data_IF_590659836217
#
_entry.id   IF_590659836217
#
_cell.length_a   1.000
_cell.length_b   1.000
_cell.length_c   1.000
_cell.angle_alpha   90.00
_cell.angle_beta   90.00
_cell.angle_gamma   90.00
#
_symmetry.space_group_name_H-M   'P 1'
#
loop_
_entity.id
_entity.type
_entity.pdbx_description
1 polymer ?
#
# COMPACT_ATOMS: atom_id res chain seq x y z
N UNK A 1 42.27 58.03 -24.28
CA UNK A 1 41.03 57.68 -23.72
C UNK A 1 41.10 56.58 -23.00
N UNK A 2 41.73 56.40 -21.63
CA UNK A 2 41.03 57.01 -20.56
C UNK A 2 39.30 56.66 -19.90
N UNK A 3 39.39 55.67 -19.00
CA UNK A 3 39.94 55.07 -17.54
C UNK A 3 38.63 54.94 -16.90
N UNK A 4 38.68 53.89 -16.05
CA UNK A 4 37.90 54.00 -14.47
C UNK A 4 36.31 53.45 -14.87
N UNK A 5 35.60 52.36 -14.22
CA UNK A 5 36.10 51.72 -12.88
C UNK A 5 35.20 52.64 -12.01
N UNK A 6 34.32 51.37 -10.59
CA UNK A 6 33.93 51.78 -9.85
C UNK A 6 32.28 51.77 -10.02
N UNK A 7 31.69 50.97 -9.53
CA UNK A 7 31.30 50.23 -7.91
C UNK A 7 30.46 51.06 -7.73
N UNK A 8 29.42 50.22 -7.15
CA UNK A 8 28.77 49.90 -5.94
C UNK A 8 27.08 49.31 -5.94
N UNK A 9 27.10 47.80 -5.67
CA UNK A 9 27.10 47.59 -4.15
C UNK A 9 25.04 48.14 -3.63
N UNK A 10 24.99 46.86 -3.30
CA UNK A 10 23.91 46.64 -2.12
C UNK A 10 23.05 45.40 -2.67
N UNK A 11 23.73 44.48 -1.97
CA UNK A 11 22.96 43.29 -0.53
C UNK A 11 21.74 42.47 -1.12
N UNK A 12 22.64 41.32 -0.78
CA UNK A 12 22.17 40.34 0.61
C UNK A 12 20.57 40.38 0.42
N UNK A 13 20.45 38.90 0.44
CA UNK A 13 19.48 38.05 1.44
C UNK A 13 19.30 36.74 1.23
N UNK A 14 20.04 35.93 1.64
CA UNK A 14 19.10 35.15 2.79
C UNK A 14 18.29 33.97 1.95
N UNK A 15 18.67 32.91 1.05
CA UNK A 15 17.72 31.71 0.44
C UNK A 15 18.22 30.84 2.36
N UNK A 16 18.01 30.94 2.97
CA UNK A 16 17.74 30.00 4.21
C UNK A 16 16.35 30.71 5.13
N UNK A 17 15.96 29.42 5.14
CA UNK A 17 14.37 29.40 6.07
C UNK A 17 12.95 29.86 5.32
N UNK A 18 12.79 28.81 4.20
CA UNK A 18 11.09 28.72 3.90
C UNK A 18 10.77 27.87 5.14
N UNK A 19 10.65 27.75 6.47
CA UNK A 19 9.89 27.12 7.60
C UNK A 19 8.22 27.30 7.47
N UNK A 20 8.16 26.83 6.66
CA UNK A 20 6.22 27.21 5.74
C UNK A 20 5.85 25.73 6.61
N UNK A 21 6.49 24.88 7.24
CA UNK A 21 4.91 24.35 7.40
C UNK A 21 4.24 24.31 9.13
N UNK A 22 3.64 25.76 9.03
CA UNK A 22 3.07 26.41 10.03
C UNK A 22 1.37 26.70 9.27
N UNK A 23 0.86 26.40 9.86
CA UNK A 23 -0.81 26.20 9.19
C UNK A 23 -1.36 24.79 8.31
N UNK A 24 -0.69 23.60 7.75
CA UNK A 24 -1.43 22.47 7.06
C UNK A 24 -2.54 22.52 8.05
N UNK A 25 -3.56 22.72 7.97
CA UNK A 25 -5.03 22.05 8.49
C UNK A 25 -4.95 20.57 8.12
N UNK A 26 -5.29 20.05 9.22
CA UNK A 26 -5.37 18.45 8.64
C UNK A 26 -7.14 17.80 8.74
N UNK A 27 -7.50 17.48 7.93
CA UNK A 27 -8.86 16.99 8.14
C UNK A 27 -9.25 15.56 9.44
N UNK A 28 -10.22 15.70 9.79
CA UNK A 28 -10.40 14.74 10.77
C UNK A 28 -9.96 13.14 10.84
N UNK A 29 -10.35 12.92 9.61
CA UNK A 29 -9.91 11.30 9.05
C UNK A 29 -8.45 11.05 9.05
N UNK A 30 -8.07 11.84 8.42
CA UNK A 30 -6.39 11.93 8.91
C UNK A 30 -5.32 12.17 10.28
N UNK A 31 -5.87 12.85 11.16
CA UNK A 31 -5.96 13.05 12.48
C UNK A 31 -6.46 11.46 12.98
N UNK A 32 -7.49 10.89 12.74
CA UNK A 32 -7.93 9.98 13.24
C UNK A 32 -6.83 9.19 12.57
N UNK A 33 -6.44 8.60 11.88
CA UNK A 33 -5.55 7.77 11.20
C UNK A 33 -4.01 8.00 12.39
N UNK A 34 -3.85 9.54 12.21
CA UNK A 34 -2.49 9.51 12.61
C UNK A 34 -2.27 9.40 14.40
N UNK A 35 -3.75 9.46 14.97
CA UNK A 35 -3.67 9.20 16.51
C UNK A 35 -3.89 7.68 16.41
N UNK A 36 -4.31 7.11 15.68
CA UNK A 36 -4.75 5.12 15.96
C UNK A 36 -5.96 5.28 16.47
N UNK A 37 -6.68 6.26 16.46
CA UNK A 37 -8.61 6.48 17.05
C UNK A 37 -9.79 6.01 16.31
N UNK A 38 -10.61 5.85 16.50
CA UNK A 38 -12.01 5.82 15.80
C UNK A 38 -12.16 6.78 15.36
N UNK A 39 -12.84 7.14 14.21
CA UNK A 39 -13.51 8.43 13.93
C UNK A 39 -14.68 9.14 14.48
N UNK A 40 -15.38 8.19 15.32
CA UNK A 40 -16.44 8.50 16.32
C UNK A 40 -15.55 8.99 17.56
N UNK A 41 -14.42 8.16 18.45
CA UNK A 41 -14.17 8.30 19.55
C UNK A 41 -13.06 9.97 18.99
N UNK A 42 -12.53 10.50 17.79
CA UNK A 42 -12.07 11.10 17.83
C UNK A 42 -13.27 12.88 17.48
N UNK A 43 -13.91 12.46 17.22
CA UNK A 43 -15.45 13.47 17.17
C UNK A 43 -15.83 13.45 18.54
N UNK A 44 -15.99 12.53 19.20
CA UNK A 44 -16.53 12.95 20.60
C UNK A 44 -15.37 13.59 21.44
N UNK A 45 -14.10 13.66 21.27
CA UNK A 45 -12.94 14.27 21.79
C UNK A 45 -13.10 15.41 21.48
N UNK A 46 -13.15 15.72 20.24
CA UNK A 46 -13.50 17.34 19.58
C UNK A 46 -14.49 17.66 20.45
N UNK A 47 -15.66 17.14 20.59
CA UNK A 47 -16.80 17.99 20.83
C UNK A 47 -16.38 18.31 22.49
N UNK A 48 -15.93 17.32 23.49
CA UNK A 48 -15.81 17.55 24.50
C UNK A 48 -14.03 18.28 25.27
N UNK A 49 -13.38 18.33 24.45
CA UNK A 49 -12.08 18.97 24.79
C UNK A 49 -12.21 20.26 23.18
N UNK A 50 -13.47 20.80 23.01
CA UNK A 50 -13.72 21.93 21.91
C UNK A 50 -12.88 23.35 22.26
N UNK A 51 -12.90 23.60 23.77
CA UNK A 51 -12.33 24.97 24.34
C UNK A 51 -11.12 24.70 24.64
N UNK A 52 -9.88 23.92 24.17
CA UNK A 52 -8.62 23.60 24.39
C UNK A 52 -8.06 23.46 22.75
N UNK A 53 -8.87 23.19 21.68
CA UNK A 53 -8.84 23.01 19.99
C UNK A 53 -8.98 24.60 19.44
N UNK A 54 -8.17 24.40 18.20
CA UNK A 54 -8.91 25.96 17.59
C UNK A 54 -9.89 26.21 17.02
N UNK A 55 -10.24 27.30 16.47
CA UNK A 55 -11.71 27.64 16.21
C UNK A 55 -11.72 26.32 14.69
N UNK A 56 -11.16 26.31 14.46
CA UNK A 56 -11.33 24.86 13.07
C UNK A 56 -11.69 24.27 13.16
N UNK A 57 -11.84 23.94 13.89
CA UNK A 57 -12.67 22.44 14.46
C UNK A 57 -13.55 22.57 14.64
N UNK A 58 -14.26 23.22 14.86
CA UNK A 58 -16.09 23.47 15.17
C UNK A 58 -16.28 23.28 13.69
N UNK A 59 -17.81 22.34 13.51
CA UNK A 59 -18.45 22.61 11.91
C UNK A 59 -18.27 20.94 11.61
N UNK A 60 -19.30 20.80 9.99
CA UNK A 60 -19.59 19.64 9.44
C UNK A 60 -17.99 18.79 8.63
N UNK A 61 -16.74 19.89 8.60
CA UNK A 61 -15.76 19.52 8.30
C UNK A 61 -14.47 19.87 9.31
N UNK A 62 -14.24 19.57 10.22
CA UNK A 62 -13.38 19.89 11.38
C UNK A 62 -11.59 20.10 10.80
N UNK A 63 -11.19 21.07 11.07
CA UNK A 63 -9.65 21.42 10.25
C UNK A 63 -8.97 21.29 11.73
N UNK A 64 -7.61 20.37 11.64
CA UNK A 64 -6.92 20.36 12.68
C UNK A 64 -5.60 20.97 12.55
N UNK A 65 -5.05 21.86 12.95
CA UNK A 65 -4.09 22.09 13.59
C UNK A 65 -2.78 21.63 13.86
N UNK A 66 -1.58 21.58 14.25
CA UNK A 66 -0.33 20.75 14.80
C UNK A 66 -0.74 20.58 16.32
N UNK A 67 -1.13 22.10 16.62
CA UNK A 67 -1.51 22.72 17.97
C UNK A 67 -3.20 21.37 18.21
N UNK A 68 -3.53 21.37 17.99
CA UNK A 68 -5.13 21.03 18.00
C UNK A 68 -4.45 19.03 18.22
N UNK A 69 -3.92 18.75 17.35
CA UNK A 69 -3.36 17.11 17.15
C UNK A 69 -2.42 16.82 17.79
N UNK A 70 -1.48 17.68 19.10
CA UNK A 70 -0.78 17.51 19.90
C UNK A 70 -1.65 17.80 21.63
N UNK A 71 -2.46 18.47 21.27
CA UNK A 71 -3.67 18.58 22.54
C UNK A 71 -4.12 17.12 22.40
N UNK A 72 -4.34 16.66 21.34
CA UNK A 72 -6.05 15.26 21.41
C UNK A 72 -4.84 14.20 21.64
N UNK A 73 -3.15 14.80 20.94
CA UNK A 73 -2.55 13.22 21.11
C UNK A 73 -2.75 13.08 22.90
N UNK A 74 -2.49 13.89 23.34
CA UNK A 74 -2.20 14.30 25.39
C UNK A 74 -3.43 13.84 26.00
N UNK A 75 -4.19 14.43 25.50
CA UNK A 75 -5.54 13.59 25.56
C UNK A 75 -5.78 11.87 25.93
N UNK A 76 -5.20 11.68 24.81
CA UNK A 76 -5.39 9.96 24.48
C UNK A 76 -4.22 9.36 25.53
N UNK A 77 -2.91 9.87 25.54
CA UNK A 77 -1.80 9.68 26.33
C UNK A 77 -2.84 9.59 27.97
N UNK A 78 -3.40 10.44 28.33
CA UNK A 78 -3.80 10.51 29.90
C UNK A 78 -5.26 9.89 29.81
N UNK A 79 -5.68 9.56 28.76
CA UNK A 79 -7.35 8.78 29.00
C UNK A 79 -6.12 6.69 29.08
N UNK A 80 -5.31 6.60 28.21
CA UNK A 80 -4.84 5.41 28.49
C UNK A 80 -4.38 4.91 29.87
N UNK A 81 -3.27 6.52 30.58
CA UNK A 81 -3.04 6.02 32.22
C UNK A 81 -4.13 6.25 32.94
N UNK A 82 -5.50 6.11 32.42
CA UNK A 82 -6.50 5.95 33.80
C UNK A 82 -6.91 7.28 33.63
N UNK A 83 -6.38 8.40 33.62
CA UNK A 83 -7.28 9.75 34.09
C UNK A 83 -8.23 10.22 34.15
N UNK A 84 -8.98 10.37 34.77
CA UNK A 84 -10.46 10.94 34.39
C UNK A 84 -10.72 12.35 34.04
N UNK A 85 -11.87 12.39 33.36
CA UNK A 85 -12.07 13.33 32.66
C UNK A 85 -11.96 14.58 33.11
N UNK A 86 -12.40 15.01 34.89
CA UNK A 86 -12.02 15.90 34.99
C UNK A 86 -10.58 16.21 35.32
N UNK A 87 -9.83 15.23 35.55
CA UNK A 87 -8.47 15.35 35.94
C UNK A 87 -7.75 15.88 34.25
N UNK A 88 -8.17 15.80 33.20
CA UNK A 88 -7.68 15.70 32.14
C UNK A 88 -8.17 16.98 31.89
N UNK A 89 -9.29 17.58 32.23
CA UNK A 89 -9.86 18.91 31.88
C UNK A 89 -8.64 19.83 32.70
N UNK A 90 -8.46 19.95 33.83
CA UNK A 90 -7.67 20.61 34.81
C UNK A 90 -6.22 20.39 34.24
N UNK A 91 -5.69 19.55 33.78
CA UNK A 91 -4.15 19.19 32.84
C UNK A 91 -4.04 20.29 31.40
N UNK A 92 -5.47 20.29 30.94
CA UNK A 92 -5.27 21.08 29.53
C UNK A 92 -6.14 22.64 30.14
N UNK A 93 -6.23 23.21 31.15
CA UNK A 93 -6.71 23.80 31.74
C UNK A 93 -5.27 24.92 32.37
N UNK A 94 -4.44 23.93 32.80
CA UNK A 94 -3.55 24.51 33.38
C UNK A 94 -2.35 24.49 32.46
N UNK A 95 -2.22 24.12 31.14
CA UNK A 95 -1.38 24.25 29.79
C UNK A 95 -1.95 25.58 29.50
N UNK A 96 -2.79 25.89 29.10
CA UNK A 96 -3.76 27.03 28.67
C UNK A 96 -3.44 28.17 29.34
N UNK A 97 -3.24 27.88 30.56
CA UNK A 97 -3.11 28.95 31.53
C UNK A 97 -0.99 29.52 31.48
N UNK A 98 -0.85 28.30 31.51
CA UNK A 98 1.16 28.20 31.17
C UNK A 98 1.37 28.89 29.67
N UNK A 99 0.48 28.94 28.83
CA UNK A 99 0.58 29.00 27.70
C UNK A 99 0.34 30.54 27.18
N UNK A 100 -0.47 31.25 28.22
CA UNK A 100 -1.03 32.07 27.92
C UNK A 100 -0.98 33.30 29.18
N UNK A 101 0.10 33.24 29.54
CA UNK A 101 0.97 34.03 30.60
C UNK A 101 1.98 34.65 29.93
N UNK A 102 1.63 35.69 29.18
CA UNK A 102 2.63 36.94 28.87
C UNK A 102 2.86 37.74 30.46
N UNK A 103 4.15 37.62 30.72
CA UNK A 103 4.87 38.88 31.45
C UNK A 103 3.92 39.94 32.03
N UNK A 104 3.50 39.63 33.55
CA UNK A 104 2.73 40.54 34.26
C UNK A 104 3.07 40.17 35.89
N UNK A 105 3.77 41.45 36.73
CA UNK A 105 4.67 41.42 37.64
C UNK A 105 3.31 41.44 38.63
N UNK A 106 3.61 40.72 39.99
CA UNK A 106 3.20 41.18 41.43
C UNK A 106 1.84 40.40 41.60
N UNK A 107 1.76 39.86 43.19
CA UNK A 107 1.38 40.11 44.56
C UNK A 107 0.55 38.28 44.57
N UNK A 108 1.74 37.38 44.95
CA UNK A 108 1.47 37.13 46.52
C UNK A 108 2.48 36.18 47.17
N UNK A 109 3.53 36.62 47.55
CA UNK A 109 4.03 35.65 48.41
C UNK A 109 3.47 35.24 49.59
N UNK A 110 3.44 34.34 49.74
CA UNK A 110 2.87 33.00 50.73
C UNK A 110 2.66 31.60 50.37
N UNK A 111 2.92 31.23 49.32
CA UNK A 111 2.82 30.36 48.34
C UNK A 111 3.74 29.38 47.29
N UNK A 112 4.73 30.37 47.66
CA UNK A 112 5.85 29.92 46.26
C UNK A 112 6.78 28.55 46.25
N UNK A 113 6.88 28.12 47.83
CA UNK A 113 7.99 26.70 48.09
C UNK A 113 7.21 25.28 47.48
N UNK A 114 5.49 25.54 47.95
CA UNK A 114 4.58 24.51 47.15
C UNK A 114 4.47 24.51 45.92
N UNK A 115 4.68 25.73 45.46
CA UNK A 115 3.74 25.94 43.97
C UNK A 115 5.07 25.39 43.03
N UNK A 116 6.45 25.96 43.31
CA UNK A 116 7.48 25.92 43.06
C UNK A 116 8.11 24.28 42.92
N UNK A 117 7.66 23.53 44.28
CA UNK A 117 7.80 21.87 43.59
C UNK A 117 6.91 21.38 42.81
N UNK A 118 5.60 21.69 42.84
CA UNK A 118 4.47 21.39 41.81
C UNK A 118 5.15 22.00 40.39
N UNK A 119 5.01 23.28 40.34
CA UNK A 119 5.84 23.41 39.10
C UNK A 119 7.16 22.69 38.55
N UNK A 120 8.23 22.66 38.92
CA UNK A 120 8.79 21.42 38.99
C UNK A 120 8.70 20.21 38.67
N UNK A 121 7.44 19.79 39.19
CA UNK A 121 7.12 18.27 39.04
C UNK A 121 6.45 18.10 37.55
N UNK A 122 5.51 19.00 36.90
CA UNK A 122 4.89 19.44 36.02
C UNK A 122 5.77 19.80 34.97
N UNK A 123 7.26 20.76 34.92
CA UNK A 123 7.90 20.93 34.32
C UNK A 123 8.91 19.76 33.87
N UNK A 124 8.83 18.36 34.63
CA UNK A 124 9.30 16.92 34.71
C UNK A 124 8.81 16.29 34.26
N UNK A 125 7.25 15.55 34.36
CA UNK A 125 6.16 15.20 33.59
C UNK A 125 6.13 15.70 32.25
N UNK A 126 6.02 16.93 32.00
CA UNK A 126 6.00 17.68 30.69
C UNK A 126 7.15 16.91 29.68
N UNK A 127 8.38 17.18 30.38
CA UNK A 127 10.01 17.00 29.65
C UNK A 127 9.74 15.49 29.50
N UNK A 128 8.92 14.43 30.25
CA UNK A 128 9.06 13.21 29.85
C UNK A 128 7.79 13.27 29.20
N UNK A 129 6.14 13.41 28.75
CA UNK A 129 5.78 13.54 27.74
C UNK A 129 6.66 14.29 26.60
N UNK A 130 7.25 15.09 26.98
CA UNK A 130 7.71 15.52 25.03
C UNK A 130 8.81 14.26 24.70
N UNK A 131 9.73 13.77 25.54
CA UNK A 131 10.52 12.97 25.05
C UNK A 131 9.71 11.62 24.74
N UNK A 132 8.76 10.92 25.25
CA UNK A 132 7.88 10.29 24.77
C UNK A 132 7.02 10.48 23.32
N UNK A 133 6.91 11.63 23.35
CA UNK A 133 6.11 12.43 21.85
C UNK A 133 7.10 12.38 20.83
N UNK A 134 8.40 12.41 21.49
CA UNK A 134 9.68 12.70 20.13
C UNK A 134 10.08 11.27 20.19
N UNK A 135 10.44 10.09 20.81
CA UNK A 135 10.22 9.05 20.64
C UNK A 135 9.18 7.98 19.86
N UNK A 136 8.21 8.56 19.75
CA UNK A 136 7.37 8.31 19.02
C UNK A 136 7.28 9.04 17.99
N UNK A 137 7.33 10.28 17.61
CA UNK A 137 7.72 10.74 16.25
C UNK A 137 9.00 10.50 15.52
N UNK A 138 10.11 9.57 16.18
CA UNK A 138 11.12 8.75 15.77
C UNK A 138 11.11 7.54 15.47
N UNK A 139 9.97 6.94 16.32
CA UNK A 139 9.45 5.64 16.10
C UNK A 139 8.53 5.39 14.56
N UNK A 140 7.82 6.61 14.39
CA UNK A 140 6.49 6.73 13.31
C UNK A 140 7.51 7.14 12.31
N UNK A 141 8.29 8.06 12.16
CA UNK A 141 9.52 8.18 10.88
C UNK A 141 10.26 6.88 10.55
N UNK A 142 10.79 6.31 11.59
CA UNK A 142 11.45 4.89 11.18
C UNK A 142 10.77 4.14 10.66
N UNK A 143 9.29 3.57 11.27
CA UNK A 143 8.45 2.79 10.77
C UNK A 143 7.85 3.32 8.86
N UNK A 144 8.10 4.14 9.24
CA UNK A 144 7.56 4.77 7.79
C UNK A 144 8.69 4.59 6.43
N UNK A 145 9.89 4.94 6.93
CA UNK A 145 11.37 4.62 6.11
C UNK A 145 11.03 2.73 5.72
N UNK A 146 10.83 1.91 6.94
CA UNK A 146 11.07 0.58 6.84
C UNK A 146 9.53 0.80 5.78
N UNK A 147 8.52 0.84 5.94
CA UNK A 147 7.26 0.30 5.33
C UNK A 147 7.75 0.93 4.04
N UNK A 148 8.07 2.06 3.31
CA UNK A 148 8.65 2.51 2.02
C UNK A 148 9.59 1.35 1.54
N UNK A 149 10.76 0.87 1.83
CA UNK A 149 11.03 -0.25 1.99
C UNK A 149 10.44 -1.37 1.58
N UNK A 150 9.80 -1.81 2.10
CA UNK A 150 8.52 -3.27 1.97
C UNK A 150 8.55 -3.04 0.75
N UNK A 151 7.52 -1.94 0.75
CA UNK A 151 6.58 -1.52 -0.73
C UNK A 151 7.63 -1.35 -1.72
N UNK A 152 8.41 -0.91 -1.91
CA UNK A 152 9.28 -0.87 -2.92
C UNK A 152 10.00 -2.35 -3.12
N UNK A 153 10.17 -3.36 -1.68
CA UNK A 153 10.67 -4.80 -2.33
C UNK A 153 9.22 -5.55 -2.73
N UNK A 154 8.29 -5.44 -2.25
CA UNK A 154 7.13 -6.16 -2.61
C UNK A 154 6.65 -5.52 -3.98
N UNK A 155 6.78 -4.54 -4.70
CA UNK A 155 6.47 -3.76 -6.07
C UNK A 155 7.48 -4.23 -7.08
N UNK A 156 8.82 -4.47 -6.58
CA UNK A 156 9.30 -4.69 -7.24
C UNK A 156 9.16 -6.41 -7.70
N UNK A 157 8.95 -7.25 -6.48
CA UNK A 157 8.53 -8.19 -6.79
C UNK A 157 7.27 -8.55 -7.75
N UNK A 158 6.39 -7.77 -7.36
CA UNK A 158 5.19 -8.15 -7.93
C UNK A 158 5.34 -7.75 -9.28
N UNK A 159 6.61 -6.58 -10.08
CA UNK A 159 6.25 -6.38 -11.20
C UNK A 159 7.29 -7.40 -11.84
N UNK A 160 8.46 -7.98 -11.09
CA UNK A 160 9.19 -9.36 -11.73
C UNK A 160 8.26 -10.44 -12.01
N UNK A 161 7.22 -10.81 -10.71
CA UNK A 161 6.24 -12.13 -10.75
C UNK A 161 5.31 -11.30 -12.47
N UNK A 162 4.87 -10.62 -12.47
CA UNK A 162 3.90 -10.24 -13.88
C UNK A 162 4.78 -10.17 -15.22
N UNK A 163 6.49 -10.47 -14.84
CA UNK A 163 6.86 -10.26 -16.36
C UNK A 163 7.13 -11.81 -16.25
N UNK A 164 7.49 -12.72 -15.20
CA UNK A 164 7.12 -14.68 -15.11
C UNK A 164 5.99 -14.75 -16.00
N UNK A 165 4.83 -14.29 -15.63
CA UNK A 165 3.83 -14.56 -15.74
C UNK A 165 3.46 -14.46 -17.08
N UNK A 166 3.90 -13.08 -17.72
CA UNK A 166 3.84 -12.80 -19.26
C UNK A 166 4.32 -13.98 -19.91
N UNK A 167 6.35 -14.12 -19.81
CA UNK A 167 6.86 -15.22 -20.17
C UNK A 167 5.87 -16.91 -19.92
N UNK A 168 5.09 -17.30 -19.10
CA UNK A 168 4.83 -18.62 -18.96
C UNK A 168 3.43 -18.53 -19.75
N UNK A 169 2.67 -17.45 -20.24
CA UNK A 169 1.46 -17.41 -21.02
C UNK A 169 2.60 -17.71 -22.49
N UNK A 170 3.26 -16.87 -22.84
CA UNK A 170 3.42 -17.27 -23.89
C UNK A 170 4.59 -18.58 -24.38
N UNK A 171 4.87 -18.94 -23.14
CA UNK A 171 5.32 -20.58 -23.29
C UNK A 171 4.45 -21.83 -23.35
N UNK A 172 3.01 -21.14 -22.42
CA UNK A 172 2.24 -22.16 -22.47
C UNK A 172 1.36 -21.74 -24.17
N UNK A 173 1.37 -20.98 -24.60
CA UNK A 173 0.65 -20.60 -26.20
C UNK A 173 1.26 -21.26 -26.95
N UNK A 174 2.83 -21.37 -27.05
CA UNK A 174 4.04 -22.27 -27.78
C UNK A 174 3.46 -23.70 -28.02
N UNK A 175 3.50 -24.23 -26.37
CA UNK A 175 3.52 -25.36 -26.36
C UNK A 175 1.78 -25.97 -27.00
N UNK A 176 0.79 -24.94 -26.93
CA UNK A 176 -0.65 -25.32 -27.21
C UNK A 176 -0.79 -25.01 -28.99
N UNK A 177 0.42 -24.67 -29.05
CA UNK A 177 0.68 -24.59 -30.78
C UNK A 177 1.85 -25.47 -31.71
N UNK A 178 2.41 -26.42 -30.45
CA UNK A 178 3.32 -26.98 -30.90
C UNK A 178 2.46 -28.64 -30.73
N UNK A 179 1.34 -28.36 -29.86
CA UNK A 179 0.35 -29.51 -29.49
C UNK A 179 -0.91 -29.81 -30.97
N UNK A 180 -1.31 -28.84 -31.07
CA UNK A 180 -1.74 -28.23 -32.41
C UNK A 180 -1.14 -29.14 -33.65
N UNK A 181 -0.43 -28.60 -33.62
CA UNK A 181 0.63 -29.08 -34.92
C UNK A 181 1.18 -30.73 -35.04
N UNK A 182 1.43 -31.13 -33.85
CA UNK A 182 1.70 -32.69 -33.76
C UNK A 182 0.51 -33.63 -34.05
N UNK A 183 -0.79 -32.98 -33.47
CA UNK A 183 -1.68 -33.83 -33.63
C UNK A 183 -2.11 -33.70 -35.61
N UNK A 184 -2.56 -32.50 -35.92
CA UNK A 184 -2.69 -32.50 -37.18
C UNK A 184 -1.78 -32.83 -37.88
N UNK A 185 -0.38 -33.09 -37.91
CA UNK A 185 1.05 -34.06 -38.68
C UNK A 185 0.40 -35.89 -38.41
N UNK A 186 -0.09 -36.08 -37.30
CA UNK A 186 -0.06 -37.53 -36.90
C UNK A 186 -1.67 -37.74 -37.08
N UNK A 187 -2.55 -36.97 -37.46
CA UNK A 187 -3.59 -37.35 -38.25
C UNK A 187 -3.53 -37.15 -39.85
N UNK A 188 -3.04 -36.75 -40.58
CA UNK A 188 -1.82 -36.83 -41.95
C UNK A 188 -1.33 -38.01 -42.18
N UNK A 189 -0.11 -38.37 -40.85
CA UNK A 189 0.18 -39.99 -40.73
C UNK A 189 -1.04 -40.90 -40.87
N UNK A 190 -1.84 -41.34 -39.86
CA UNK A 190 -2.65 -41.46 -39.79
C UNK A 190 -3.52 -42.35 -41.02
N UNK A 191 -4.15 -41.10 -42.11
CA UNK A 191 -4.94 -40.88 -43.16
C UNK A 191 -3.78 -41.90 -44.10
N UNK A 192 -2.94 -41.58 -44.53
CA UNK A 192 -1.74 -42.14 -45.07
C UNK A 192 -2.03 -43.67 -44.89
N UNK A 193 -1.47 -43.93 -43.55
CA UNK A 193 -1.75 -45.24 -43.50
C UNK A 193 -2.82 -46.29 -43.75
N UNK A 194 -3.98 -45.13 -43.23
CA UNK A 194 -5.73 -45.88 -43.68
C UNK A 194 -5.60 -46.19 -44.90
N UNK A 195 -4.84 -45.11 -45.89
CA UNK A 195 -5.00 -44.66 -47.27
C UNK A 195 -4.78 -46.43 -48.00
N UNK A 196 -3.20 -46.20 -47.17
CA UNK A 196 -2.67 -47.81 -47.49
C UNK A 196 -3.18 -48.73 -47.30
N UNK A 197 -4.13 -48.92 -46.75
CA UNK A 197 -3.99 -50.42 -45.71
C UNK A 197 -5.57 -50.66 -46.62
N UNK A 198 -6.25 -49.81 -47.09
CA UNK A 198 -7.48 -49.96 -47.91
C UNK A 198 -6.88 -50.28 -49.56
N UNK A 199 -5.78 -49.65 -49.57
CA UNK A 199 -5.67 -49.43 -50.90
C UNK A 199 -5.01 -51.76 -51.33
N UNK A 200 -4.35 -52.11 -50.05
CA UNK A 200 -3.94 -53.30 -49.68
C UNK A 200 -5.13 -54.09 -49.58
N UNK A 201 -5.94 -53.74 -48.90
CA UNK A 201 -7.76 -54.48 -49.08
C UNK A 201 -8.08 -54.96 -50.32
N UNK A 202 -8.45 -53.74 -50.80
CA UNK A 202 -8.66 -53.48 -52.43
C UNK A 202 -8.11 -54.45 -53.31
N UNK A 203 -6.11 -54.75 -53.17
CA UNK A 203 -5.98 -55.34 -53.98
C UNK A 203 -6.12 -56.95 -53.38
N UNK A 204 -6.45 -57.37 -52.29
CA UNK A 204 -6.57 -58.60 -51.46
C UNK A 204 -7.63 -59.08 -52.13
N UNK A 205 -9.03 -58.51 -51.83
CA UNK A 205 -10.18 -58.76 -52.78
C UNK A 205 -9.89 -58.98 -53.82
N UNK A 206 -9.40 -58.41 -54.59
CA UNK A 206 -9.27 -58.44 -55.96
C UNK A 206 -8.77 -59.91 -56.37
N UNK A 207 -7.46 -59.90 -55.45
CA UNK A 207 -7.09 -61.50 -55.72
C UNK A 207 -7.65 -62.74 -55.35
N UNK A 208 -8.78 -62.75 -53.75
CA UNK A 208 -9.71 -63.49 -53.81
C UNK A 208 -10.98 -63.79 -55.02
N UNK A 209 -11.19 -62.98 -55.37
CA UNK A 209 -12.43 -62.36 -56.88
C UNK A 209 -11.83 -63.45 -57.43
N UNK A 210 -10.48 -62.97 -58.08
CA UNK A 210 -9.50 -64.31 -59.09
C UNK A 210 -9.39 -65.45 -59.04
N UNK A 211 -8.73 -65.90 -57.59
CA UNK A 211 -8.91 -67.05 -57.29
C UNK A 211 -10.09 -67.99 -57.44
N UNK A 212 -11.12 -67.00 -56.66
CA UNK A 212 -12.75 -67.61 -56.87
C UNK A 212 -13.19 -67.92 -58.70
N UNK A 213 -13.02 -67.02 -58.99
CA UNK A 213 -13.38 -67.25 -60.52
C UNK A 213 -12.59 -68.69 -61.54
N UNK A 214 -11.37 -68.52 -61.28
CA UNK A 214 -10.26 -69.67 -61.26
C UNK A 214 -10.84 -70.99 -60.66
N UNK A 215 -11.17 -71.34 -59.64
CA UNK A 215 -11.96 -72.39 -59.05
C UNK A 215 -13.02 -72.58 -59.71
N UNK A 216 -14.19 -72.02 -59.86
CA UNK A 216 -15.47 -72.19 -60.44
C UNK A 216 -15.15 -72.53 -62.13
N UNK A 217 -13.95 -71.81 -63.23
CA UNK A 217 -13.63 -72.19 -64.44
C UNK A 217 -12.95 -74.00 -63.66
N UNK A 218 -12.52 -74.21 -63.37
CA UNK A 218 -11.95 -75.55 -63.04
C UNK A 218 -13.39 -76.93 -62.53
N UNK A 219 -14.36 -76.03 -62.05
CA UNK A 219 -15.08 -76.86 -61.56
C UNK A 219 -16.33 -77.44 -62.76
N UNK A 220 -16.34 -76.19 -63.43
CA UNK A 220 -17.40 -75.98 -65.09
C UNK A 220 -15.97 -77.18 -65.61
N UNK A 221 -14.92 -76.93 -65.87
CA UNK A 221 -14.01 -78.13 -66.94
C UNK A 221 -14.55 -79.52 -66.41
N UNK A 222 -14.36 -79.33 -65.30
CA UNK A 222 -14.58 -81.23 -64.88
C UNK A 222 -15.80 -81.89 -64.44
N UNK A 223 -16.69 -80.72 -64.54
CA UNK A 223 -18.66 -81.48 -64.79
C UNK A 223 -18.74 -81.38 -66.36
N UNK A 224 -17.98 -81.22 -67.00
CA UNK A 224 -17.88 -81.39 -68.86
C UNK A 224 -17.17 -82.37 -69.10
N UNK A 225 -16.61 -82.80 -68.21
CA UNK A 225 -15.35 -84.15 -68.80
C UNK A 225 -15.97 -85.82 -68.22
N UNK A 226 -16.87 -85.83 -67.76
CA UNK A 226 -18.22 -86.96 -67.36
C UNK A 226 -19.26 -86.93 -67.68
N UNK A 227 -19.48 -86.36 -68.73
CA UNK A 227 -20.41 -86.77 -69.99
C UNK A 227 -19.87 -87.03 -71.38
#
# INVERSE_FOLDING_TARGET
MSEFARSDQSRSNTSRGDTSTENRLLPAAEVARQLHTEPYVLRQWTRKYARFLGDNTDGESPRFGSADVITLSIVQTLLTQGFTEEQIHQHLTLRQSAERAPEEEHAQVHDLTAMRGRDQVLAQSLNDVFGALADNQRTILSNQTTVREIVGVVVQDNFNLKEENRKLRERMLELERALAEYQRREELRKERLESRLRALETTTGGLQQQIAQLVQIIRKKKRGLFW
#
